data_IF_458430893823
#
_entry.id   IF_458430893823
#
_cell.length_a   1.000
_cell.length_b   1.000
_cell.length_c   1.000
_cell.angle_alpha   90.00
_cell.angle_beta   90.00
_cell.angle_gamma   90.00
#
_symmetry.space_group_name_H-M   'P 1'
#
loop_
_entity.id
_entity.type
_entity.pdbx_description
1 polymer ?
#
# COMPACT_ATOMS: atom_id res chain seq x y z
N UNK A 1 -15.90 17.51 43.68
CA UNK A 1 -15.80 16.55 42.61
C UNK A 1 -14.65 16.41 42.54
N UNK A 2 -14.73 14.91 42.33
CA UNK A 2 -13.02 14.53 41.70
C UNK A 2 -13.05 14.89 39.98
N UNK A 3 -11.61 15.23 39.64
CA UNK A 3 -11.50 15.70 38.28
C UNK A 3 -11.27 14.08 37.81
N UNK A 4 -11.84 13.77 36.86
CA UNK A 4 -11.32 12.62 35.80
C UNK A 4 -10.89 12.63 35.15
N UNK A 5 -9.41 12.42 35.36
CA UNK A 5 -8.21 13.11 34.01
C UNK A 5 -8.14 11.66 32.88
N UNK A 6 -8.87 10.68 33.43
CA UNK A 6 -8.74 9.53 32.20
C UNK A 6 -9.15 9.44 30.97
N UNK A 7 -9.97 10.47 30.49
CA UNK A 7 -10.41 10.80 29.13
C UNK A 7 -9.30 11.86 28.31
N UNK A 8 -8.08 12.33 29.15
CA UNK A 8 -7.21 12.94 28.90
C UNK A 8 -6.09 12.30 28.50
N UNK A 9 -5.73 11.03 29.00
CA UNK A 9 -4.81 9.98 29.51
C UNK A 9 -5.02 9.02 27.97
N UNK A 10 -6.06 8.87 28.07
CA UNK A 10 -6.73 7.87 26.93
C UNK A 10 -6.45 8.62 25.59
N UNK A 11 -6.85 10.12 25.32
CA UNK A 11 -7.12 10.49 24.12
C UNK A 11 -5.47 11.27 23.88
N UNK A 12 -4.72 11.21 24.86
CA UNK A 12 -3.08 11.29 24.73
C UNK A 12 -2.60 10.11 23.91
N UNK A 13 -2.86 8.82 24.90
CA UNK A 13 -2.63 7.36 24.14
C UNK A 13 -2.85 6.96 23.18
N UNK A 14 -3.95 7.90 22.84
CA UNK A 14 -4.62 7.28 21.37
C UNK A 14 -4.33 8.03 19.91
N UNK A 15 -3.13 9.53 20.63
CA UNK A 15 -2.83 10.24 19.70
C UNK A 15 -1.64 9.86 19.12
N UNK A 16 -0.86 9.52 20.79
CA UNK A 16 0.48 9.12 19.99
C UNK A 16 0.73 8.23 19.18
N UNK A 17 -0.27 6.89 19.60
CA UNK A 17 -0.18 5.46 18.87
C UNK A 17 -0.70 6.24 17.25
N UNK A 18 -1.42 6.92 16.96
CA UNK A 18 -1.91 7.48 15.52
C UNK A 18 -0.75 7.95 14.89
N UNK A 19 -0.41 8.56 15.15
CA UNK A 19 0.72 9.68 14.85
C UNK A 19 1.76 8.32 14.70
N UNK A 20 2.33 7.35 15.44
CA UNK A 20 3.57 6.40 15.25
C UNK A 20 3.19 5.27 13.99
N UNK A 21 1.92 5.23 14.23
CA UNK A 21 1.09 3.99 12.99
C UNK A 21 0.98 5.10 11.43
N UNK A 22 0.79 6.30 11.31
CA UNK A 22 0.53 7.02 9.97
C UNK A 22 2.30 7.09 9.36
N UNK A 23 2.86 7.18 10.52
CA UNK A 23 4.15 7.52 9.90
C UNK A 23 4.67 6.31 9.75
N UNK A 24 4.73 5.19 9.98
CA UNK A 24 5.08 3.96 10.01
C UNK A 24 4.68 3.33 8.46
N UNK A 25 3.82 3.62 8.32
CA UNK A 25 2.86 3.24 7.19
C UNK A 25 3.74 3.34 6.09
N UNK A 26 4.24 2.24 5.07
CA UNK A 26 4.34 2.45 3.69
C UNK A 26 3.99 2.11 2.29
N UNK A 27 3.74 0.38 2.45
CA UNK A 27 2.42 -0.26 1.66
C UNK A 27 1.59 -0.08 1.70
N UNK A 28 0.84 0.01 2.82
CA UNK A 28 -0.61 0.49 3.24
C UNK A 28 -1.06 2.18 2.48
N UNK A 29 -0.28 2.82 2.35
CA UNK A 29 -0.87 4.34 1.46
C UNK A 29 -0.89 3.91 0.19
N UNK A 30 -0.52 2.74 -0.42
CA UNK A 30 -0.58 3.05 -2.06
C UNK A 30 -1.85 1.83 -2.23
N UNK A 31 -2.52 1.65 -1.21
CA UNK A 31 -3.55 0.76 -1.66
C UNK A 31 -4.59 1.55 -1.52
N UNK A 32 -5.86 1.53 -2.43
CA UNK A 32 -6.96 2.00 -3.04
C UNK A 32 -8.05 1.76 -1.54
N UNK A 33 -7.97 2.93 -1.05
CA UNK A 33 -9.17 2.86 -0.16
C UNK A 33 -10.67 3.61 -0.68
N UNK A 34 -11.47 2.29 -1.23
CA UNK A 34 -12.83 2.50 -1.40
C UNK A 34 -13.64 2.86 -0.01
N UNK A 35 -13.29 3.66 0.46
CA UNK A 35 -14.10 3.84 1.85
C UNK A 35 -15.60 3.70 1.48
N UNK A 36 -15.90 2.77 2.48
CA UNK A 36 -17.44 2.25 2.96
C UNK A 36 -18.32 3.42 3.31
N UNK A 37 -18.82 4.27 2.25
CA UNK A 37 -19.82 5.65 2.88
C UNK A 37 -20.93 5.10 3.78
N UNK A 38 -20.54 4.49 4.61
CA UNK A 38 -21.13 4.13 5.73
C UNK A 38 -20.83 3.74 6.95
N UNK A 39 -21.39 3.95 8.12
CA UNK A 39 -20.22 2.84 9.30
C UNK A 39 -20.25 1.63 9.35
N UNK A 40 -19.39 0.74 9.37
CA UNK A 40 -18.71 -0.79 9.31
C UNK A 40 -19.63 -0.80 10.89
N UNK A 41 -20.19 -1.36 10.65
CA UNK A 41 -21.43 -2.02 12.03
C UNK A 41 -21.22 -3.63 11.73
N UNK A 42 -20.24 -3.97 12.75
CA UNK A 42 -19.82 -5.30 13.33
C UNK A 42 -21.00 -6.17 13.54
N UNK A 43 -22.04 -5.85 13.98
CA UNK A 43 -23.20 -6.51 14.31
C UNK A 43 -23.95 -6.92 12.61
N UNK A 44 -23.41 -5.96 11.84
CA UNK A 44 -23.94 -6.76 10.40
C UNK A 44 -23.53 -8.04 9.75
N UNK A 45 -22.26 -8.44 9.99
CA UNK A 45 -21.75 -9.70 9.56
C UNK A 45 -20.23 -8.88 9.38
N UNK A 46 -19.62 -10.05 9.33
CA UNK A 46 -18.00 -9.42 8.79
C UNK A 46 -17.62 -9.36 7.34
N UNK A 47 -18.85 -9.40 6.53
CA UNK A 47 -18.52 -9.20 4.99
C UNK A 47 -19.05 -7.88 4.58
N UNK A 48 -18.24 -7.03 3.19
CA UNK A 48 -18.36 -5.70 2.92
C UNK A 48 -18.81 -5.89 1.50
N UNK A 49 -19.50 -5.77 0.89
CA UNK A 49 -19.75 -5.36 -0.49
C UNK A 49 -19.35 -4.41 -1.43
N UNK A 50 -18.30 -4.64 -2.13
CA UNK A 50 -18.10 -3.70 -2.91
C UNK A 50 -18.78 -3.35 -4.28
N UNK A 51 -19.35 -2.31 -5.40
CA UNK A 51 -19.50 -2.31 -6.32
C UNK A 51 -18.41 -2.47 -7.60
N UNK A 52 -18.62 -3.70 -8.27
CA UNK A 52 -17.78 -3.28 -9.48
C UNK A 52 -17.95 -2.54 -10.04
N UNK A 53 -17.05 -1.92 -11.24
CA UNK A 53 -17.17 -0.47 -11.92
C UNK A 53 -17.61 -1.16 -13.62
N UNK A 54 -18.59 -0.77 -14.22
CA UNK A 54 -19.44 -1.15 -15.59
C UNK A 54 -18.63 -0.87 -16.42
N UNK A 55 -18.70 -2.12 -17.53
CA UNK A 55 -18.46 -1.92 -18.32
C UNK A 55 -19.38 -1.90 -19.57
N UNK A 56 -19.30 -0.56 -20.57
CA UNK A 56 -20.17 -0.64 -21.81
C UNK A 56 -19.66 -1.10 -23.20
N UNK A 57 -20.25 -1.44 -24.07
CA UNK A 57 -20.05 -1.50 -25.74
C UNK A 57 -20.32 -0.29 -25.68
N UNK A 58 -19.38 0.42 -26.97
CA UNK A 58 -19.81 1.45 -28.00
C UNK A 58 -20.33 0.91 -28.81
N UNK A 59 -21.66 1.94 -29.48
CA UNK A 59 -22.10 1.46 -30.96
C UNK A 59 -21.83 2.38 -31.69
N UNK A 60 -21.36 2.31 -33.12
CA UNK A 60 -20.71 3.04 -34.09
C UNK A 60 -22.03 2.90 -35.04
N UNK A 61 -23.08 4.16 -34.95
CA UNK A 61 -23.89 4.27 -36.31
C UNK A 61 -23.49 5.61 -37.35
N UNK A 62 -23.30 5.25 -38.24
CA UNK A 62 -23.25 6.40 -39.26
C UNK A 62 -24.73 7.90 -39.52
N UNK A 63 -25.73 7.74 -38.67
CA UNK A 63 -26.28 8.90 -38.29
C UNK A 63 -26.77 9.28 -36.89
N UNK A 64 -25.94 8.45 -35.51
CA UNK A 64 -26.15 8.48 -34.36
C UNK A 64 -27.63 8.29 -33.90
N UNK A 65 -28.27 7.32 -34.91
CA UNK A 65 -29.54 7.20 -34.47
C UNK A 65 -29.11 5.20 -33.53
N UNK A 66 -29.34 4.90 -32.55
CA UNK A 66 -29.26 3.73 -31.89
C UNK A 66 -30.65 2.87 -31.78
N UNK A 67 -31.70 3.41 -32.42
CA UNK A 67 -33.13 2.86 -32.00
C UNK A 67 -33.50 1.16 -32.31
N UNK A 68 -32.82 0.60 -33.27
CA UNK A 68 -32.33 -0.05 -33.76
C UNK A 68 -31.13 -1.36 -33.28
N UNK A 69 -30.33 -0.96 -32.55
CA UNK A 69 -29.01 -1.18 -32.03
C UNK A 69 -29.02 -1.83 -30.35
N UNK A 70 -28.54 -2.90 -31.03
CA UNK A 70 -28.65 -3.82 -28.71
C UNK A 70 -27.70 -2.97 -28.10
N UNK A 71 -28.13 -2.34 -27.25
CA UNK A 71 -27.93 -1.74 -26.48
C UNK A 71 -27.22 -2.44 -24.97
N UNK A 72 -26.42 -1.76 -24.32
CA UNK A 72 -25.77 -2.77 -23.49
C UNK A 72 -26.71 -2.78 -21.77
N UNK A 73 -26.75 -4.21 -21.15
CA UNK A 73 -27.29 -4.23 -19.87
C UNK A 73 -26.57 -3.71 -19.09
N UNK A 74 -26.80 -2.90 -18.36
CA UNK A 74 -26.44 -2.48 -16.72
C UNK A 74 -26.29 -3.47 -15.38
N UNK A 75 -25.20 -4.32 -15.64
CA UNK A 75 -24.99 -5.61 -14.90
C UNK A 75 -23.77 -4.94 -14.09
N UNK A 76 -25.16 -4.69 -12.46
CA UNK A 76 -24.79 -4.22 -11.49
C UNK A 76 -24.17 -5.25 -10.91
N UNK A 77 -22.54 -5.76 -11.07
CA UNK A 77 -21.74 -7.00 -10.26
C UNK A 77 -21.27 -6.12 -8.80
N UNK A 78 -21.24 -7.04 -7.73
CA UNK A 78 -20.27 -6.82 -6.91
C UNK A 78 -19.20 -7.74 -6.28
N UNK A 79 -18.24 -7.21 -5.69
CA UNK A 79 -17.33 -8.10 -4.92
C UNK A 79 -17.04 -8.14 -3.43
N UNK A 80 -17.11 -9.20 -2.72
CA UNK A 80 -17.71 -9.34 -1.38
C UNK A 80 -15.95 -9.13 -0.84
N UNK A 81 -15.37 -8.24 0.17
CA UNK A 81 -14.45 -8.31 1.36
C UNK A 81 -15.00 -9.05 2.34
N UNK A 82 -14.18 -9.83 2.98
CA UNK A 82 -14.67 -10.29 4.13
C UNK A 82 -13.28 -9.85 5.43
N UNK A 83 -14.07 -9.31 6.55
CA UNK A 83 -13.23 -8.89 7.23
C UNK A 83 -12.21 -9.37 8.28
N UNK A 84 -10.92 -9.61 8.15
CA UNK A 84 -9.72 -10.75 8.58
C UNK A 84 -9.39 -10.11 9.78
N UNK A 85 -8.83 -11.42 10.50
CA UNK A 85 -8.36 -10.96 11.79
C UNK A 85 -7.88 -9.24 12.08
N UNK A 86 -8.30 -9.37 13.72
CA UNK A 86 -7.19 -7.86 14.08
C UNK A 86 -5.77 -7.99 14.72
N UNK A 87 -5.52 -7.11 13.98
CA UNK A 87 -3.82 -7.01 14.93
C UNK A 87 -4.17 -6.58 15.70
N UNK A 88 -3.04 -7.11 17.19
CA UNK A 88 -3.53 -6.33 18.71
C UNK A 88 -2.08 -6.84 19.31
N UNK A 89 -2.06 -5.39 19.51
CA UNK A 89 -0.59 -5.61 20.70
C UNK A 89 -1.09 -5.56 21.95
N UNK A 90 -0.63 -5.91 22.65
CA UNK A 90 -1.14 -5.20 24.41
C UNK A 90 -0.11 -5.49 25.12
N UNK A 91 -0.09 -4.64 26.51
CA UNK A 91 1.01 -4.41 27.75
C UNK A 91 -0.25 -3.98 28.37
N UNK A 92 0.21 -4.74 29.53
CA UNK A 92 -0.18 -4.07 30.63
C UNK A 92 0.87 -3.39 32.08
N UNK A 93 0.75 -2.07 32.53
CA UNK A 93 1.61 -1.61 33.38
C UNK A 93 0.66 -1.21 34.34
N UNK A 94 1.29 -1.48 35.69
CA UNK A 94 0.67 -0.99 37.09
C UNK A 94 0.32 0.60 37.01
N UNK A 95 -0.77 0.69 38.25
CA UNK A 95 -1.04 2.16 38.64
C UNK A 95 0.10 2.90 38.97
N UNK A 96 1.24 2.57 39.36
CA UNK A 96 2.60 3.32 39.99
C UNK A 96 3.47 3.38 38.89
N UNK A 97 3.64 2.86 37.84
CA UNK A 97 4.40 2.48 36.99
C UNK A 97 3.28 3.54 35.85
N UNK A 98 2.09 3.60 35.78
CA UNK A 98 1.59 4.64 34.82
C UNK A 98 1.83 6.14 35.28
N UNK A 99 2.12 6.17 36.26
CA UNK A 99 2.58 7.87 37.17
C UNK A 99 3.88 8.45 37.15
N UNK A 100 4.60 7.34 36.98
CA UNK A 100 6.08 7.47 36.65
C UNK A 100 6.55 7.45 35.36
N UNK A 101 5.80 6.88 34.66
CA UNK A 101 6.07 6.55 32.81
C UNK A 101 5.18 7.52 31.91
N UNK A 102 4.56 8.54 32.35
CA UNK A 102 3.15 9.00 31.73
C UNK A 102 4.04 9.84 30.83
N UNK A 103 5.83 10.46 30.85
CA UNK A 103 6.25 11.20 30.08
C UNK A 103 7.07 10.59 29.30
N UNK A 104 7.17 9.05 29.29
CA UNK A 104 7.87 8.52 28.60
C UNK A 104 6.64 7.57 27.60
N UNK A 105 5.49 7.42 27.34
CA UNK A 105 4.23 7.11 26.55
C UNK A 105 4.51 6.69 25.20
N UNK A 106 4.87 7.75 24.70
CA UNK A 106 5.99 7.94 23.41
C UNK A 106 6.93 6.86 22.78
N UNK A 107 7.94 6.44 23.81
CA UNK A 107 8.59 5.23 24.09
C UNK A 107 8.38 3.45 24.07
N UNK A 108 7.16 3.70 24.53
CA UNK A 108 6.44 2.28 24.99
C UNK A 108 5.15 2.11 23.35
N UNK A 109 4.76 3.88 23.39
CA UNK A 109 3.71 2.94 22.23
C UNK A 109 4.14 3.12 20.53
N UNK A 110 4.97 4.11 20.26
CA UNK A 110 6.05 3.98 19.41
C UNK A 110 6.27 2.67 18.87
N UNK A 111 7.28 1.38 19.77
CA UNK A 111 7.35 0.06 19.46
C UNK A 111 6.25 -0.68 18.63
N UNK A 112 5.20 -0.17 19.66
CA UNK A 112 4.18 -1.34 19.39
C UNK A 112 3.10 -1.09 18.12
N UNK A 113 3.32 0.00 18.22
CA UNK A 113 2.27 0.62 16.92
C UNK A 113 3.11 0.39 15.58
N UNK A 114 4.31 0.21 15.46
CA UNK A 114 5.02 -0.17 14.62
C UNK A 114 5.15 -1.45 14.14
N UNK A 115 5.19 -2.56 15.24
CA UNK A 115 4.96 -4.21 15.06
C UNK A 115 3.70 -4.16 14.50
N UNK A 116 2.53 -3.49 14.73
CA UNK A 116 1.49 -3.69 14.14
C UNK A 116 1.12 -3.42 13.30
N UNK A 117 1.98 -2.27 12.38
CA UNK A 117 2.16 -1.79 11.24
C UNK A 117 2.96 -2.53 10.09
N UNK A 118 3.92 -3.15 10.84
CA UNK A 118 5.00 -4.40 9.98
C UNK A 118 4.28 -5.36 9.53
N UNK A 119 3.27 -6.24 10.52
CA UNK A 119 2.67 -7.39 10.34
C UNK A 119 0.95 -7.37 9.64
N UNK A 120 0.77 -6.16 9.53
CA UNK A 120 -0.09 -5.78 8.61
C UNK A 120 0.56 -5.19 7.09
N UNK A 121 1.22 -4.72 7.33
CA UNK A 121 2.00 -4.80 5.86
C UNK A 121 2.64 -5.51 4.94
N UNK A 122 3.47 -6.70 6.28
CA UNK A 122 3.81 -8.13 5.54
C UNK A 122 2.36 -9.12 4.66
N UNK A 123 1.10 -8.87 5.61
CA UNK A 123 0.04 -9.64 5.11
C UNK A 123 -0.10 -9.19 4.24
N UNK A 124 -0.40 -8.29 4.09
CA UNK A 124 -0.70 -7.32 3.26
C UNK A 124 0.39 -7.45 1.68
N UNK A 125 1.36 -7.20 1.62
CA UNK A 125 2.32 -7.82 0.28
C UNK A 125 2.40 -8.80 -0.02
N UNK A 126 2.18 -10.10 1.56
CA UNK A 126 2.15 -11.78 0.83
C UNK A 126 0.48 -11.80 -0.04
N UNK A 127 -0.69 -10.95 0.62
CA UNK A 127 -1.73 -11.27 -0.40
C UNK A 127 -1.46 -10.31 -1.92
N UNK A 128 -0.86 -9.58 -1.99
CA UNK A 128 -0.58 -8.96 -2.81
C UNK A 128 -0.13 -9.55 -4.12
N UNK A 129 1.09 -10.52 -3.74
CA UNK A 129 1.67 -11.05 -3.94
C UNK A 129 0.76 -12.72 -4.94
N UNK A 130 0.35 -13.17 -3.84
CA UNK A 130 -0.65 -13.70 -4.33
C UNK A 130 -1.94 -13.52 -5.48
N UNK A 131 -2.00 -12.74 -5.35
CA UNK A 131 -3.14 -12.23 -6.07
C UNK A 131 -3.03 -11.52 -7.29
N UNK A 132 -1.77 -11.36 -7.38
CA UNK A 132 -1.28 -10.38 -8.55
C UNK A 132 -1.94 -11.31 -9.77
N UNK A 133 -2.54 -10.71 -11.08
CA UNK A 133 -2.82 -11.24 -12.03
C UNK A 133 -1.82 -10.68 -13.20
N UNK A 134 -1.32 -9.68 -12.74
CA UNK A 134 -0.04 -9.18 -13.69
C UNK A 134 1.61 -9.69 -13.27
N UNK A 135 2.76 -9.81 -13.97
CA UNK A 135 3.27 -10.45 -13.96
C UNK A 135 4.52 -9.98 -14.89
N UNK A 136 5.49 -9.48 -14.70
CA UNK A 136 6.74 -8.97 -15.70
C UNK A 136 8.27 -9.09 -15.13
N UNK A 137 8.64 -9.56 -16.43
CA UNK A 137 10.09 -10.08 -15.91
C UNK A 137 10.31 -11.86 -15.94
N UNK A 138 11.30 -12.21 -15.59
CA UNK A 138 11.56 -13.44 -15.50
C UNK A 138 11.75 -14.17 -13.67
N UNK A 139 11.45 -15.05 -13.42
CA UNK A 139 11.01 -15.46 -12.46
C UNK A 139 12.69 -15.95 -11.41
N UNK A 140 12.91 -15.65 -10.64
CA UNK A 140 14.33 -15.71 -10.05
C UNK A 140 15.67 -14.87 -10.36
N UNK A 141 15.39 -13.55 -11.71
CA UNK A 141 16.33 -12.67 -11.99
C UNK A 141 16.04 -11.38 -10.65
N UNK A 142 17.07 -10.89 -10.46
CA UNK A 142 16.98 -9.43 -9.90
C UNK A 142 16.43 -8.21 -10.94
N UNK A 143 15.44 -7.58 -10.18
CA UNK A 143 15.35 -6.35 -10.91
C UNK A 143 16.69 -5.52 -10.60
N UNK A 144 17.53 -4.97 -11.62
CA UNK A 144 18.71 -4.34 -11.55
C UNK A 144 18.44 -3.55 -13.05
N UNK A 145 17.47 -3.21 -13.22
CA UNK A 145 17.98 -2.07 -14.74
C UNK A 145 16.58 -1.37 -14.51
N UNK A 146 16.80 -0.34 -14.86
CA UNK A 146 15.70 0.86 -15.61
C UNK A 146 14.67 0.38 -16.18
N UNK A 147 15.05 -0.25 -16.96
CA UNK A 147 13.98 -0.49 -18.52
C UNK A 147 13.06 -2.35 -17.53
N UNK A 148 13.46 -2.62 -16.23
CA UNK A 148 12.96 -3.58 -15.59
C UNK A 148 11.06 -3.49 -14.78
N UNK A 149 11.43 -1.94 -14.35
CA UNK A 149 10.37 -0.96 -13.81
C UNK A 149 9.94 -0.28 -14.88
N UNK A 150 10.83 0.46 -15.76
CA UNK A 150 9.86 0.64 -17.08
C UNK A 150 8.80 -0.59 -17.65
N UNK A 151 9.38 -1.35 -18.10
CA UNK A 151 8.46 -2.29 -18.33
C UNK A 151 7.45 -2.41 -17.64
N UNK A 152 7.09 -3.26 -16.57
CA UNK A 152 6.57 -2.97 -15.96
C UNK A 152 5.03 -2.45 -15.69
N UNK A 153 5.89 -1.09 -15.91
CA UNK A 153 5.02 0.51 -15.72
C UNK A 153 3.81 -0.09 -17.42
N UNK A 154 5.03 0.23 -18.31
CA UNK A 154 3.96 -0.06 -19.65
C UNK A 154 3.12 -1.55 -19.88
N UNK A 155 3.82 -2.93 -18.71
CA UNK A 155 2.31 -3.76 -19.64
C UNK A 155 1.04 -3.10 -18.62
N UNK A 156 1.22 -2.38 -17.80
CA UNK A 156 -0.15 -2.25 -16.72
C UNK A 156 -0.87 -0.91 -18.01
N UNK A 157 0.16 -0.25 -18.39
CA UNK A 157 -0.77 0.84 -19.55
C UNK A 157 -1.46 0.01 -20.59
N UNK A 158 -0.36 -1.28 -20.95
CA UNK A 158 -1.16 -1.89 -22.22
C UNK A 158 -2.24 -2.97 -21.95
N UNK A 159 -2.58 -3.23 -20.96
CA UNK A 159 -3.92 -3.67 -20.24
C UNK A 159 -4.80 -2.73 -19.72
N UNK A 160 -4.48 -1.28 -19.95
CA UNK A 160 -5.50 -0.55 -19.92
C UNK A 160 -5.71 0.39 -18.61
N UNK A 161 -4.74 -0.16 -18.12
CA UNK A 161 -4.44 1.45 -16.59
C UNK A 161 -4.37 2.67 -17.34
N UNK A 162 -5.62 3.55 -17.13
CA UNK A 162 -4.67 4.83 -16.83
C UNK A 162 -3.65 5.02 -16.80
N UNK A 163 -3.02 6.17 -18.02
CA UNK A 163 -1.85 6.93 -17.69
C UNK A 163 -2.12 7.95 -16.34
N UNK A 164 -3.44 8.43 -16.22
CA UNK A 164 -3.22 9.46 -15.48
C UNK A 164 -3.58 8.81 -13.93
N UNK A 165 -3.41 7.83 -13.61
CA UNK A 165 -3.65 7.31 -12.65
C UNK A 165 -1.74 6.98 -11.76
N UNK A 166 -2.24 7.28 -10.71
CA UNK A 166 -0.81 6.94 -9.77
C UNK A 166 -0.22 5.42 -9.69
N UNK A 167 0.79 5.12 -9.95
CA UNK A 167 1.39 3.81 -10.29
C UNK A 167 2.46 3.97 -9.22
N UNK A 168 2.59 3.34 -8.18
CA UNK A 168 3.80 2.48 -7.47
C UNK A 168 4.64 1.94 -7.56
N UNK A 169 5.51 1.95 -6.88
CA UNK A 169 7.00 0.63 -7.51
C UNK A 169 6.94 0.46 -5.79
N UNK A 170 6.84 -0.55 -5.15
CA UNK A 170 7.45 -0.78 -3.89
C UNK A 170 8.72 -1.89 -3.95
N UNK A 171 9.15 -1.89 -3.51
CA UNK A 171 10.81 -2.37 -3.20
C UNK A 171 11.56 -2.79 -1.99
N UNK A 172 12.38 -3.62 -1.57
CA UNK A 172 13.12 -3.73 -0.73
C UNK A 172 14.14 -2.81 -0.61
N UNK A 173 15.12 -2.49 0.82
CA UNK A 173 16.30 -1.62 0.28
C UNK A 173 17.39 -2.51 -0.77
N UNK A 174 17.77 -3.70 -0.59
CA UNK A 174 18.76 -4.27 -1.54
C UNK A 174 18.29 -3.85 -3.00
N UNK A 175 17.00 -4.04 -3.50
CA UNK A 175 16.74 -4.04 -4.87
C UNK A 175 16.80 -2.36 -5.28
N UNK A 176 16.80 -1.05 -3.87
CA UNK A 176 16.81 -0.03 -3.86
C UNK A 176 18.40 0.36 -4.31
N UNK A 177 19.18 -0.38 -3.49
CA UNK A 177 20.87 0.06 -3.94
C UNK A 177 21.08 -0.77 -5.03
N UNK A 178 20.62 -2.17 -5.48
CA UNK A 178 20.87 -2.01 -7.40
C UNK A 178 20.70 -1.13 -8.13
N UNK A 179 19.29 -0.69 -7.94
CA UNK A 179 18.86 0.38 -9.06
C UNK A 179 19.41 1.76 -8.78
N UNK A 180 20.26 2.00 -7.46
CA UNK A 180 20.61 3.45 -7.21
C UNK A 180 22.17 3.31 -8.19
N UNK A 181 22.49 2.02 -8.13
CA UNK A 181 23.89 1.68 -8.63
C UNK A 181 24.06 1.72 -10.58
N UNK A 182 22.54 1.30 -10.87
CA UNK A 182 22.24 1.32 -12.17
C UNK A 182 22.14 3.16 -12.97
N UNK A 183 21.32 3.98 -11.50
CA UNK A 183 21.38 5.43 -12.03
C UNK A 183 22.72 6.23 -12.10
N UNK A 184 23.44 5.41 -11.06
CA UNK A 184 24.72 6.21 -10.72
C UNK A 184 25.89 6.08 -11.81
N UNK A 185 25.43 4.76 -12.60
CA UNK A 185 25.69 4.69 -14.45
C UNK A 185 25.63 5.50 -15.23
N UNK A 186 24.51 6.75 -15.12
CA UNK A 186 23.95 7.46 -15.73
C UNK A 186 24.44 8.89 -15.83
N UNK A 187 25.91 8.38 -17.05
CA UNK A 187 26.09 10.01 -17.42
C UNK A 187 25.23 11.97 -17.70
N UNK A 188 23.76 11.44 -16.58
CA UNK A 188 22.50 12.43 -17.30
C UNK A 188 22.37 13.51 -15.34
N UNK A 189 22.56 14.43 -15.33
CA UNK A 189 21.87 15.43 -13.97
C UNK A 189 22.94 14.90 -12.73
N UNK A 190 23.90 16.16 -12.52
CA UNK A 190 24.65 16.00 -10.89
C UNK A 190 23.55 15.55 -9.85
N UNK A 191 22.48 16.03 -9.66
CA UNK A 191 21.78 15.97 -8.59
C UNK A 191 20.81 14.59 -8.63
N UNK A 192 20.52 13.39 -9.90
CA UNK A 192 20.35 12.31 -9.14
C UNK A 192 21.49 11.21 -9.18
N UNK A 193 22.46 11.31 -10.29
CA UNK A 193 23.41 10.88 -9.85
C UNK A 193 24.39 10.61 -8.04
N UNK A 194 24.61 12.11 -8.12
CA UNK A 194 24.83 12.70 -6.68
C UNK A 194 23.84 11.84 -5.33
N UNK A 195 22.72 11.49 -5.35
CA UNK A 195 21.47 11.42 -4.83
C UNK A 195 21.74 9.59 -4.31
N UNK A 196 21.67 9.06 -5.30
CA UNK A 196 22.31 7.97 -5.69
C UNK A 196 24.04 6.89 -5.13
N UNK A 197 25.04 8.22 -5.69
CA UNK A 197 25.79 7.78 -4.78
C UNK A 197 26.02 8.54 -3.00
N UNK A 198 25.63 9.44 -2.63
CA UNK A 198 25.40 9.68 -1.15
C UNK A 198 24.88 8.71 -0.40
N UNK A 199 23.45 8.75 -1.05
CA UNK A 199 22.34 8.18 -0.19
C UNK A 199 21.83 7.00 -0.55
N UNK A 200 22.47 5.84 -1.56
CA UNK A 200 21.97 4.68 -1.91
C UNK A 200 20.73 4.97 -2.41
N UNK A 201 19.66 5.95 -2.65
CA UNK A 201 18.30 6.21 -3.32
C UNK A 201 18.21 6.41 -4.56
N UNK A 202 16.76 6.42 -5.20
CA UNK A 202 16.46 6.76 -6.34
C UNK A 202 15.56 7.42 -6.05
N UNK A 203 15.12 8.13 -7.94
CA UNK A 203 14.54 9.21 -8.05
C UNK A 203 12.98 8.88 -7.41
N UNK A 204 12.39 9.71 -6.71
CA UNK A 204 11.21 9.27 -6.20
C UNK A 204 10.27 9.13 -7.61
N UNK A 205 10.28 9.29 -8.54
CA UNK A 205 9.65 9.31 -9.52
C UNK A 205 10.63 8.66 -10.52
N UNK A 206 10.45 7.47 -10.77
CA UNK A 206 11.30 6.21 -11.55
C UNK A 206 10.46 5.13 -12.69
N UNK A 207 10.93 5.26 -13.70
CA UNK A 207 10.46 4.42 -14.77
C UNK A 207 9.27 4.72 -14.79
N UNK A 208 8.03 6.09 -15.02
CA UNK A 208 7.03 6.43 -14.74
C UNK A 208 5.77 5.96 -13.51
N UNK A 209 6.39 5.79 -12.38
CA UNK A 209 6.35 5.00 -11.12
C UNK A 209 6.70 5.94 -10.31
N UNK A 210 5.69 6.15 -9.19
CA UNK A 210 6.46 6.26 -7.87
C UNK A 210 7.45 5.27 -6.86
N UNK A 211 8.73 5.32 -6.03
CA UNK A 211 9.07 4.71 -6.14
C UNK A 211 9.19 4.90 -4.70
N UNK A 212 8.79 3.39 -3.65
CA UNK A 212 8.44 3.76 -2.28
C UNK A 212 9.57 2.39 -1.85
N UNK A 213 10.13 2.40 -0.66
CA UNK A 213 11.33 1.28 -0.22
C UNK A 213 10.25 0.67 1.09
N UNK A 214 10.59 -0.44 1.39
CA UNK A 214 9.76 -0.52 3.15
C UNK A 214 10.71 -2.08 2.86
N UNK A 215 10.73 -2.21 4.24
CA UNK A 215 11.37 -3.48 4.52
C UNK A 215 10.52 -4.44 5.21
N UNK A 216 9.00 -4.49 4.83
CA UNK A 216 7.93 -5.16 5.32
C UNK A 216 7.70 -6.12 4.19
N UNK A 217 8.11 -5.92 3.23
CA UNK A 217 7.80 -6.69 1.34
C UNK A 217 8.25 -8.02 1.84
N UNK A 218 7.18 -9.02 1.49
CA UNK A 218 7.37 -10.65 2.11
C UNK A 218 8.36 -11.69 1.11
N UNK A 219 9.55 -12.26 2.02
CA UNK A 219 9.99 -12.84 1.18
C UNK A 219 9.57 -14.19 0.88
N UNK A 220 9.63 -14.92 -0.53
CA UNK A 220 9.05 -16.59 -0.61
C UNK A 220 10.29 -17.53 -1.07
N UNK A 221 10.32 -18.23 -0.93
CA UNK A 221 11.56 -19.36 -1.07
C UNK A 221 10.07 -20.61 -2.52
N UNK A 222 10.60 -20.12 -3.30
CA UNK A 222 10.45 -21.14 -4.75
C UNK A 222 10.68 -22.70 -3.90
N UNK A 223 9.38 -23.18 -4.63
CA UNK A 223 9.52 -24.33 -4.10
C UNK A 223 9.77 -25.57 -4.74
N UNK A 224 11.03 -26.17 -4.54
CA UNK A 224 11.61 -27.34 -5.73
C UNK A 224 10.78 -27.93 -5.99
N UNK A 225 10.59 -28.43 -7.65
CA UNK A 225 9.70 -29.15 -7.88
C UNK A 225 10.45 -30.69 -7.74
#
# INVERSE_FOLDING_TARGET
MANNLNSNVTRKIARVFLDAFEASRVVTKTVNTQLLSGKFNPSSGSNVDFKRPHDYNTIRTSGGDISGSTKSDIIAGKATGTVQNFFTAATEWGSVEEALELDQLDQILDPMARRIVTDLELDLGAFMRKNAALTYGDRGTVVDAWSDVAGAGALMDSVGVPMSDEKYYLMNPFTTTELSSAQNGLNAADGLVRTAWEKAQISQNFGGMMALTSNALSSYTSGST
#
